data_IF_718353561087
#
_entry.id   IF_718353561087
#
_cell.length_a   1.000
_cell.length_b   1.000
_cell.length_c   1.000
_cell.angle_alpha   90.00
_cell.angle_beta   90.00
_cell.angle_gamma   90.00
#
_symmetry.space_group_name_H-M   'P 1'
#
loop_
_entity.id
_entity.type
_entity.pdbx_description
1 polymer ?
#
# COMPACT_ATOMS: atom_id res chain seq x y z
N UNK A 1 -9.25 -6.84 -13.20
CA UNK A 1 -8.81 -5.56 -13.33
C UNK A 1 -8.25 -5.25 -15.08
N UNK A 2 -7.99 -4.15 -15.61
CA UNK A 2 -8.30 -4.04 -17.09
C UNK A 2 -6.34 -5.07 -17.39
N UNK A 3 -6.62 -6.06 -18.72
CA UNK A 3 -5.22 -6.68 -19.28
C UNK A 3 -4.51 -5.19 -19.67
N UNK A 4 -3.81 -5.19 -18.81
CA UNK A 4 -2.59 -4.04 -19.07
C UNK A 4 -1.59 -5.48 -17.80
N UNK A 5 0.18 -4.62 -18.45
CA UNK A 5 1.12 -4.46 -17.69
C UNK A 5 0.90 -3.67 -16.61
N UNK A 6 0.81 -4.34 -15.29
CA UNK A 6 0.73 -3.65 -13.93
C UNK A 6 1.98 -2.86 -14.06
N UNK A 7 2.99 -3.63 -13.73
CA UNK A 7 4.64 -2.75 -13.66
C UNK A 7 4.91 -1.37 -14.32
N UNK A 8 4.27 -1.47 -15.11
CA UNK A 8 4.35 -0.28 -16.71
C UNK A 8 3.39 0.51 -16.34
N UNK A 9 2.62 0.42 -16.07
CA UNK A 9 0.78 1.13 -15.86
C UNK A 9 1.59 2.06 -14.34
N UNK A 10 2.17 1.53 -13.28
CA UNK A 10 2.71 1.97 -12.26
C UNK A 10 3.77 2.97 -12.70
N UNK A 11 4.95 2.07 -13.58
CA UNK A 11 5.74 3.18 -13.86
C UNK A 11 5.82 4.55 -14.35
N UNK A 12 4.63 4.38 -15.51
CA UNK A 12 4.21 5.78 -16.10
C UNK A 12 3.73 6.64 -15.13
N UNK A 13 2.95 6.15 -13.55
CA UNK A 13 2.51 7.27 -12.85
C UNK A 13 4.38 8.06 -12.55
N UNK A 14 3.70 9.35 -11.99
CA UNK A 14 4.96 10.28 -10.89
C UNK A 14 5.19 9.73 -9.43
N UNK A 15 3.93 9.20 -9.19
CA UNK A 15 3.71 8.67 -7.63
C UNK A 15 3.45 7.24 -8.02
N UNK A 16 3.63 6.23 -7.85
CA UNK A 16 3.33 4.72 -7.91
C UNK A 16 2.22 4.41 -6.70
N UNK A 17 0.84 4.12 -6.61
CA UNK A 17 0.70 4.10 -5.65
C UNK A 17 -0.09 2.49 -5.26
N UNK A 18 -0.16 2.18 -4.15
CA UNK A 18 -0.64 0.89 -4.30
C UNK A 18 -2.09 0.60 -2.81
N UNK A 19 -3.00 -0.06 -2.52
CA UNK A 19 -3.88 0.27 -1.48
C UNK A 19 -3.92 -1.12 -0.53
N UNK A 20 -4.33 -1.46 0.50
CA UNK A 20 -4.22 -2.51 1.59
C UNK A 20 -5.50 -3.14 1.97
N UNK A 21 -6.89 -2.37 0.86
CA UNK A 21 -8.02 -3.38 0.65
C UNK A 21 -7.98 -4.50 -0.24
N UNK A 22 -7.43 -4.55 -1.74
CA UNK A 22 -7.66 -4.99 -2.61
C UNK A 22 -6.27 -6.26 -2.01
N UNK A 23 -6.46 -7.13 -2.60
CA UNK A 23 -5.80 -8.76 -2.40
C UNK A 23 -5.78 -8.56 -0.64
N UNK A 24 -6.69 -8.23 -0.01
CA UNK A 24 -6.46 -8.25 1.73
C UNK A 24 -5.19 -7.58 1.97
N UNK A 25 -4.20 -6.67 1.10
CA UNK A 25 -2.89 -6.39 1.22
C UNK A 25 -2.01 -6.83 1.69
N UNK A 26 -2.26 -8.10 0.64
CA UNK A 26 -0.95 -8.94 0.27
C UNK A 26 -0.02 -8.36 0.33
N UNK A 27 1.42 -8.47 0.47
CA UNK A 27 2.74 -8.10 0.66
C UNK A 27 3.08 -8.60 -0.81
N UNK A 28 3.04 -9.37 -1.58
CA UNK A 28 3.48 -9.16 -2.99
C UNK A 28 2.45 -8.20 -3.76
N UNK A 29 1.19 -8.16 -3.69
CA UNK A 29 0.77 -7.17 -3.85
C UNK A 29 1.19 -5.92 -3.88
N UNK A 30 1.25 -5.77 -2.50
CA UNK A 30 1.55 -3.86 -1.91
C UNK A 30 3.20 -3.47 -2.80
N UNK A 31 4.38 -4.97 -3.07
CA UNK A 31 5.15 -4.72 -3.54
C UNK A 31 5.48 -4.33 -4.66
N UNK A 32 3.97 -3.96 -5.57
CA UNK A 32 4.31 -4.06 -7.03
C UNK A 32 4.10 -2.93 -7.17
N UNK A 33 3.81 -1.92 -6.98
CA UNK A 33 4.25 -0.66 -6.43
C UNK A 33 5.54 -0.13 -6.31
N UNK A 34 6.26 -0.50 -4.97
CA UNK A 34 7.43 -0.33 -4.51
C UNK A 34 8.71 -0.86 -6.02
N UNK A 35 8.03 -2.30 -6.43
CA UNK A 35 8.92 -2.29 -7.47
C UNK A 35 8.73 -1.67 -8.88
N UNK A 36 7.75 -1.42 -9.17
CA UNK A 36 7.64 -0.15 -10.40
C UNK A 36 8.73 1.10 -10.13
N UNK A 37 8.48 1.30 -8.72
CA UNK A 37 9.32 2.69 -8.14
C UNK A 37 10.86 2.87 -8.38
N UNK A 38 11.19 1.76 -7.94
CA UNK A 38 12.66 0.86 -8.15
C UNK A 38 12.94 1.13 -9.58
N UNK A 39 12.26 0.10 -10.39
CA UNK A 39 12.32 -0.03 -11.88
C UNK A 39 12.64 1.50 -12.51
N UNK A 40 11.49 2.27 -12.38
CA UNK A 40 11.48 3.26 -13.31
C UNK A 40 11.79 4.36 -12.38
N UNK A 41 12.53 4.28 -11.45
CA UNK A 41 13.70 5.45 -10.96
C UNK A 41 12.72 6.65 -10.07
N UNK A 42 11.53 6.19 -9.38
CA UNK A 42 10.82 6.62 -8.70
C UNK A 42 11.12 7.00 -7.31
N UNK A 43 11.05 8.04 -6.17
CA UNK A 43 11.69 8.25 -5.25
C UNK A 43 10.50 8.01 -4.29
N UNK A 44 9.05 8.34 -4.50
CA UNK A 44 7.59 8.09 -3.55
C UNK A 44 7.16 7.23 -3.76
N UNK A 45 6.32 6.43 -3.00
CA UNK A 45 5.67 5.78 -3.20
C UNK A 45 4.79 5.09 -2.34
N UNK A 46 3.36 5.36 -3.00
CA UNK A 46 2.20 5.89 -2.02
C UNK A 46 1.43 4.47 -1.68
N UNK A 47 0.49 4.54 -0.79
CA UNK A 47 -0.59 3.68 -0.42
C UNK A 47 -1.90 4.20 -0.25
N UNK A 48 -3.25 4.17 -0.45
CA UNK A 48 -3.89 4.15 -0.03
C UNK A 48 -4.38 3.06 1.46
N UNK A 49 -4.42 3.36 2.48
CA UNK A 49 -4.30 2.63 3.67
C UNK A 49 -5.43 2.59 5.09
N UNK A 50 -5.09 1.32 5.68
CA UNK A 50 -6.20 1.21 6.98
C UNK A 50 -7.76 0.96 6.39
N UNK A 51 -7.97 0.35 4.97
CA UNK A 51 -9.31 0.00 5.01
C UNK A 51 -9.30 -1.29 4.65
N UNK A 52 -10.22 -1.89 5.54
CA UNK A 52 -10.52 -3.25 5.40
C UNK A 52 -12.33 -3.81 5.39
N UNK A 53 -12.41 -4.46 4.92
CA UNK A 53 -13.78 -4.99 4.13
C UNK A 53 -14.42 -5.52 5.69
N UNK A 54 -15.88 -4.92 5.68
CA UNK A 54 -16.92 -5.75 7.14
C UNK A 54 -16.48 -5.20 8.38
N UNK A 55 -15.36 -4.24 8.23
CA UNK A 55 -14.28 -3.95 9.16
C UNK A 55 -14.79 -2.45 10.05
N UNK A 56 -15.88 -1.75 10.16
CA UNK A 56 -16.42 -0.32 10.22
C UNK A 56 -15.82 -0.36 11.79
N UNK A 57 -15.25 0.74 12.10
CA UNK A 57 -15.34 0.83 13.96
C UNK A 57 -14.30 0.26 14.71
N UNK A 58 -14.09 -1.21 13.94
CA UNK A 58 -12.93 -1.90 14.24
C UNK A 58 -11.54 -2.04 14.52
N UNK A 59 -11.24 -0.64 13.94
CA UNK A 59 -9.77 -0.17 13.77
C UNK A 59 -9.31 0.38 15.42
N UNK A 60 -8.01 -0.25 15.34
CA UNK A 60 -7.20 0.14 16.64
C UNK A 60 -5.81 1.06 16.33
N UNK A 61 -5.52 1.60 17.44
CA UNK A 61 -4.09 2.39 16.63
C UNK A 61 -2.83 1.20 16.95
N UNK A 62 -2.68 -0.07 17.48
CA UNK A 62 -1.82 -1.13 17.20
C UNK A 62 -2.39 -2.10 15.61
N UNK A 63 -3.45 -2.01 15.25
CA UNK A 63 -3.38 -2.18 13.96
C UNK A 63 -2.94 -1.08 13.05
N UNK A 64 -3.61 -0.08 13.14
CA UNK A 64 -2.44 0.82 12.09
C UNK A 64 -1.34 0.97 12.43
N UNK A 65 -0.78 0.81 13.22
CA UNK A 65 1.02 0.65 13.50
C UNK A 65 1.41 -0.24 12.86
N UNK A 66 0.60 -1.73 12.98
CA UNK A 66 1.41 -3.28 12.63
C UNK A 66 1.29 -2.73 10.91
N UNK A 67 0.09 -2.70 10.39
CA UNK A 67 0.08 -2.65 8.89
C UNK A 67 0.88 -1.23 8.49
N UNK A 68 0.73 -0.05 9.24
CA UNK A 68 1.98 0.84 8.74
C UNK A 68 3.86 0.27 8.77
N UNK A 69 3.54 -0.63 9.50
CA UNK A 69 5.06 -1.42 9.22
C UNK A 69 5.38 -2.63 8.09
N UNK A 70 4.18 -3.29 7.66
CA UNK A 70 4.00 -3.96 6.88
C UNK A 70 3.82 -3.30 5.55
N UNK A 71 3.34 -2.29 5.10
CA UNK A 71 3.37 -1.53 3.97
C UNK A 71 4.62 -0.87 4.06
N UNK A 72 5.53 -0.28 5.13
CA UNK A 72 6.67 0.22 4.96
C UNK A 72 8.16 -0.74 4.38
N UNK A 73 7.92 -1.87 5.20
CA UNK A 73 8.41 -2.67 5.04
C UNK A 73 8.83 -3.38 3.48
N UNK A 74 7.17 -3.27 2.97
CA UNK A 74 7.22 -3.75 1.60
C UNK A 74 7.61 -2.35 0.50
N UNK A 75 7.75 -1.30 1.10
CA UNK A 75 9.11 0.10 0.54
C UNK A 75 7.78 0.79 0.04
N UNK A 76 6.65 0.78 0.78
CA UNK A 76 6.15 2.03 0.79
C UNK A 76 6.45 3.33 1.30
N UNK A 77 6.87 4.65 0.73
CA UNK A 77 6.73 5.23 1.66
C UNK A 77 6.04 6.47 2.15
N UNK A 78 4.85 6.29 1.45
CA UNK A 78 3.43 7.59 1.78
C UNK A 78 2.32 7.31 1.77
N UNK A 79 2.34 6.60 3.04
CA UNK A 79 0.84 6.31 3.73
C UNK A 79 -0.02 7.32 3.47
N UNK A 80 -1.47 6.92 3.17
CA UNK A 80 -2.60 7.88 3.00
C UNK A 80 -3.70 7.26 3.40
N UNK A 81 -4.21 7.75 4.48
CA UNK A 81 -5.51 7.13 5.24
C UNK A 81 -6.51 7.11 4.70
N UNK A 82 -7.46 5.80 4.51
CA UNK A 82 -8.37 6.00 3.89
C UNK A 82 -9.79 5.57 5.02
N UNK A 83 -10.50 7.07 5.40
CA UNK A 83 -10.27 8.47 4.97
C UNK A 83 -10.76 9.13 6.13
N UNK A 84 -10.32 10.41 6.41
CA UNK A 84 -10.93 11.02 7.15
C UNK A 84 -12.74 11.97 6.34
N UNK A 85 -13.43 11.18 6.96
CA UNK A 85 -15.39 11.84 6.76
C UNK A 85 -15.55 13.20 7.39
N UNK A 86 -15.82 13.91 6.70
CA UNK A 86 -16.11 15.25 7.53
C UNK A 86 -17.47 15.22 8.28
N UNK A 87 -17.41 16.45 9.00
CA UNK A 87 -18.72 16.37 9.70
C UNK A 87 -19.91 16.91 8.61
N UNK A 88 -21.28 15.90 9.22
CA UNK A 88 -22.33 16.26 7.63
C UNK A 88 -23.80 16.38 8.58
N UNK A 89 -24.44 17.70 8.64
CA UNK A 89 -25.73 17.04 9.23
C UNK A 89 -26.07 17.15 10.56
N UNK A 90 -25.03 17.22 11.07
CA UNK A 90 -25.18 17.16 12.65
C UNK A 90 -25.67 16.02 13.50
N UNK A 91 -24.67 14.73 12.61
CA UNK A 91 -25.20 13.40 13.00
C UNK A 91 -24.79 13.12 14.37
N UNK A 92 -25.60 12.40 15.41
CA UNK A 92 -25.33 12.04 16.40
C UNK A 92 -23.87 11.13 17.01
N UNK A 93 -23.04 10.91 17.39
CA UNK A 93 -22.55 10.04 17.71
C UNK A 93 -22.41 8.49 17.30
N UNK A 94 -21.72 7.78 16.25
CA UNK A 94 -20.18 8.54 16.05
C UNK A 94 -20.13 9.26 14.87
N UNK A 95 -21.08 9.91 14.53
CA UNK A 95 -21.10 11.37 13.07
C UNK A 95 -21.59 10.26 12.12
N UNK A 96 -20.81 11.19 10.87
CA UNK A 96 -21.11 10.73 9.89
C UNK A 96 -19.95 9.57 9.42
N UNK A 97 -20.33 8.01 8.69
CA UNK A 97 -19.01 7.40 8.10
C UNK A 97 -20.03 6.90 6.79
N UNK A 98 -19.74 7.93 5.61
CA UNK A 98 -20.17 7.40 4.43
C UNK A 98 -19.76 5.62 3.82
N UNK A 99 -18.81 5.06 4.41
CA UNK A 99 -18.35 4.03 4.11
C UNK A 99 -19.28 2.61 5.19
N UNK A 100 -19.91 3.15 6.50
CA UNK A 100 -20.17 2.32 7.26
C UNK A 100 -21.48 1.54 7.17
N UNK A 101 -21.98 1.62 5.72
CA UNK A 101 -23.33 1.16 5.09
C UNK A 101 -23.05 -0.07 4.40
N UNK A 102 -23.68 -1.01 4.12
CA UNK A 102 -24.26 -1.69 2.82
C UNK A 102 -22.91 -2.53 2.52
N UNK A 103 -22.03 -3.22 3.05
CA UNK A 103 -20.66 -3.82 2.70
C UNK A 103 -19.83 -2.93 3.24
N UNK A 104 -19.79 -2.73 4.56
CA UNK A 104 -18.69 -1.41 5.12
C UNK A 104 -17.35 -1.69 5.14
N UNK A 105 -16.56 0.02 5.08
CA UNK A 105 -15.08 -0.35 5.28
C UNK A 105 -14.86 0.65 6.23
N UNK A 106 -13.09 -0.05 6.78
CA UNK A 106 -12.73 1.03 7.81
C UNK A 106 -12.26 2.20 6.58
N UNK A 107 -11.68 3.01 7.23
CA UNK A 107 -11.34 3.40 8.79
C UNK A 107 -11.62 4.87 9.11
N UNK A 108 -13.11 5.29 10.49
CA UNK A 108 -13.11 6.58 10.64
C UNK A 108 -12.01 7.18 10.94
N UNK A 109 -11.71 8.19 10.40
CA UNK A 109 -9.80 8.71 10.97
C UNK A 109 -10.47 9.91 11.04
N UNK A 110 -11.14 10.33 12.09
CA UNK A 110 -11.89 12.07 11.94
C UNK A 110 -12.08 11.89 13.67
N UNK A 111 -12.40 13.22 14.29
CA UNK A 111 -12.45 13.62 15.45
C UNK A 111 -13.25 12.82 16.66
N UNK A 112 -14.52 12.15 15.96
CA UNK A 112 -15.45 11.29 16.41
C UNK A 112 -14.97 10.31 17.10
N UNK A 113 -14.31 9.23 16.22
CA UNK A 113 -13.13 8.39 16.61
C UNK A 113 -12.70 7.90 18.17
N UNK A 114 -12.45 7.05 19.35
CA UNK A 114 -12.50 7.24 20.73
C UNK A 114 -10.41 7.55 20.69
N UNK A 115 -10.31 6.90 19.65
CA UNK A 115 -8.84 6.67 19.59
C UNK A 115 -7.68 8.65 19.32
N UNK A 116 -8.16 8.99 18.43
CA UNK A 116 -7.91 10.71 17.86
C UNK A 116 -7.38 11.57 18.60
N UNK A 117 -7.22 11.46 19.74
CA UNK A 117 -5.91 12.04 20.81
C UNK A 117 -4.79 11.17 20.46
N UNK A 118 -4.67 10.09 19.76
CA UNK A 118 -3.63 9.12 20.37
C UNK A 118 -3.13 9.10 18.97
N UNK A 119 -3.82 9.35 17.82
CA UNK A 119 -3.47 9.75 16.23
C UNK A 119 -2.10 10.64 16.21
N UNK A 120 -2.03 11.55 16.88
CA UNK A 120 -0.79 12.72 17.07
C UNK A 120 0.66 11.78 17.18
N UNK A 121 0.84 11.23 18.17
CA UNK A 121 1.78 10.12 18.29
C UNK A 121 1.99 9.04 17.75
N UNK A 122 1.12 8.61 16.92
CA UNK A 122 1.36 7.46 15.89
C UNK A 122 1.95 7.90 14.49
N UNK A 123 0.90 9.24 14.14
CA UNK A 123 1.62 10.11 13.10
C UNK A 123 2.91 9.94 12.77
N UNK A 124 3.26 10.87 14.23
CA UNK A 124 4.78 11.03 14.58
C UNK A 124 5.60 9.62 14.15
N UNK A 125 5.25 8.92 14.35
CA UNK A 125 6.40 7.67 14.37
C UNK A 125 6.40 7.08 12.83
N UNK A 126 5.22 7.19 12.08
CA UNK A 126 4.71 6.82 10.89
C UNK A 126 5.91 7.87 9.92
N UNK A 127 5.71 9.32 10.50
CA UNK A 127 6.48 10.18 9.86
C UNK A 127 7.58 9.98 9.96
N UNK A 128 8.26 9.36 10.97
CA UNK A 128 9.81 9.55 10.68
C UNK A 128 10.65 8.02 10.43
N UNK A 129 9.63 7.00 10.02
CA UNK A 129 10.05 5.96 9.40
C UNK A 129 9.83 6.20 7.59
N UNK A 130 8.67 6.85 7.43
CA UNK A 130 8.36 7.54 5.93
C UNK A 130 9.61 8.64 5.40
N UNK A 131 10.16 9.14 6.72
CA UNK A 131 11.29 10.32 6.04
C UNK A 131 12.71 9.37 5.77
N UNK A 132 13.31 8.45 6.68
CA UNK A 132 14.13 7.58 6.41
C UNK A 132 14.00 6.61 4.94
N UNK A 133 12.77 6.39 5.08
CA UNK A 133 12.58 5.41 3.64
C UNK A 133 12.69 6.44 2.36
N UNK A 134 12.32 7.94 2.18
CA UNK A 134 11.85 8.48 1.70
C UNK A 134 13.62 9.49 1.64
N UNK A 135 14.81 9.14 2.05
CA UNK A 135 15.89 10.05 2.05
C UNK A 135 17.03 8.96 1.52
N UNK A 136 16.47 7.70 2.33
CA UNK A 136 17.50 6.88 1.67
C UNK A 136 17.64 6.16 0.60
N UNK A 137 18.18 5.34 -0.12
CA UNK A 137 18.76 4.30 -1.04
C UNK A 137 17.53 2.97 -1.44
N UNK A 138 16.96 2.55 -2.09
CA UNK A 138 16.46 1.18 -1.94
C UNK A 138 17.69 0.40 -2.72
N UNK A 139 17.96 -1.07 -1.77
CA UNK A 139 19.24 -1.79 -2.21
C UNK A 139 18.24 -2.91 -2.28
N UNK A 140 17.90 -3.51 -3.66
CA UNK A 140 17.26 -4.87 -4.27
C UNK A 140 18.48 -6.03 -4.76
N UNK A 141 18.92 -6.48 -4.15
CA UNK A 141 19.97 -6.95 -5.08
C UNK A 141 19.23 -8.25 -6.12
N UNK A 142 18.46 -8.71 -5.81
CA UNK A 142 17.23 -9.87 -6.34
C UNK A 142 16.17 -8.86 -7.64
N UNK A 143 15.97 -9.19 -8.51
CA UNK A 143 15.18 -8.84 -9.52
C UNK A 143 14.18 -10.59 -9.94
N UNK A 144 12.73 -10.29 -9.30
CA UNK A 144 12.15 -11.55 -10.26
C UNK A 144 11.60 -10.61 -11.64
N UNK A 145 11.53 -11.93 -12.77
CA UNK A 145 10.93 -11.30 -13.86
C UNK A 145 9.44 -12.25 -13.94
N UNK A 146 8.48 -11.54 -13.79
CA UNK A 146 6.95 -11.28 -13.33
C UNK A 146 6.80 -12.69 -14.55
N UNK A 147 6.77 -12.41 -15.82
CA UNK A 147 6.89 -13.70 -17.56
C UNK A 147 6.89 -15.04 -16.36
N UNK A 148 7.67 -15.39 -15.34
CA UNK A 148 7.95 -16.43 -15.37
C UNK A 148 7.11 -17.00 -13.49
N UNK A 149 6.74 -16.08 -12.77
CA UNK A 149 5.87 -15.86 -12.02
C UNK A 149 3.82 -15.62 -12.34
N UNK A 150 4.41 -15.33 -13.40
CA UNK A 150 2.56 -14.81 -13.49
C UNK A 150 2.11 -16.01 -14.19
N UNK A 151 1.02 -17.07 -13.22
CA UNK A 151 0.00 -17.30 -14.18
C UNK A 151 -0.81 -16.65 -14.89
N UNK A 152 -0.51 -15.64 -15.70
CA UNK A 152 -1.76 -14.65 -16.50
C UNK A 152 -2.96 -16.18 -17.22
N UNK A 153 -3.55 -16.23 -17.77
CA UNK A 153 -4.46 -16.87 -18.31
C UNK A 153 -4.29 -16.78 -19.65
N UNK A 154 -4.17 -15.79 -20.13
CA UNK A 154 -4.54 -14.96 -21.16
C UNK A 154 -2.87 -15.28 -22.27
N UNK A 155 -1.86 -15.86 -22.16
CA UNK A 155 -0.31 -15.64 -22.64
C UNK A 155 0.41 -17.70 -22.43
N UNK A 156 0.11 -17.99 -23.40
CA UNK A 156 1.44 -19.22 -22.92
C UNK A 156 2.68 -18.77 -22.21
N UNK A 157 2.95 -20.14 -21.34
CA UNK A 157 4.06 -19.61 -20.65
C UNK A 157 5.43 -19.40 -21.24
N UNK A 158 6.06 -18.14 -21.04
CA UNK A 158 7.29 -17.90 -21.79
C UNK A 158 8.62 -19.09 -22.25
N UNK A 159 8.92 -19.34 -22.81
CA UNK A 159 9.82 -20.68 -22.95
C UNK A 159 10.96 -20.28 -21.82
N UNK A 160 11.34 -21.47 -21.29
CA UNK A 160 12.44 -21.65 -20.11
C UNK A 160 13.76 -20.35 -20.46
N UNK A 161 14.32 -19.46 -19.69
CA UNK A 161 15.18 -18.90 -19.85
C UNK A 161 16.34 -19.92 -20.01
N UNK A 162 16.97 -19.19 -20.93
CA UNK A 162 18.72 -19.71 -21.23
C UNK A 162 19.08 -19.16 -19.86
N UNK A 163 19.65 -20.18 -18.71
CA UNK A 163 20.65 -19.59 -17.00
C UNK A 163 21.72 -19.27 -18.10
N UNK A 164 22.07 -17.85 -18.31
CA UNK A 164 23.37 -17.03 -18.47
C UNK A 164 23.48 -17.06 -17.20
N UNK A 165 24.64 -18.10 -16.40
CA UNK A 165 25.38 -17.90 -15.73
C UNK A 165 26.60 -16.70 -15.28
N UNK A 166 25.95 -15.51 -15.70
CA UNK A 166 26.65 -14.52 -15.89
C UNK A 166 26.90 -13.47 -14.55
N UNK A 167 26.77 -14.05 -13.44
CA UNK A 167 27.34 -13.55 -12.08
C UNK A 167 27.85 -14.02 -11.42
N UNK A 168 28.87 -14.49 -11.67
CA UNK A 168 30.10 -15.51 -11.05
C UNK A 168 31.53 -14.33 -11.48
N UNK A 169 31.31 -12.95 -11.76
CA UNK A 169 32.53 -12.41 -11.61
C UNK A 169 32.26 -10.88 -11.54
N UNK A 170 32.71 -10.78 -10.18
CA UNK A 170 33.13 -9.21 -10.12
C UNK A 170 33.27 -9.45 -8.47
#
# INVERSE_FOLDING_TARGET
GSPTDLLRVYGASSIPETEDLYDNGRYDFLKMSSSAADLYGRKIVSSESFVWRGKAYQTTPEKIKRYADELLTAGINEIIYHGYPYEYMDRPEPGWHPFAANGSFSSHMNQHNPFWPYLPRLNEYITRVQYISQTGTTVAPVALYRGLLAYDSIEPAPPEPEIATRMMAA
#
